data_IF_004340990121
#
_entry.id   IF_004340990121
#
_cell.length_a   1.000
_cell.length_b   1.000
_cell.length_c   1.000
_cell.angle_alpha   90.00
_cell.angle_beta   90.00
_cell.angle_gamma   90.00
#
_symmetry.space_group_name_H-M   'P 1'
#
loop_
_entity.id
_entity.type
_entity.pdbx_description
1 polymer ?
#
# COMPACT_ATOMS: atom_id res chain seq x y z
N UNK A 1 21.32 15.31 56.33
CA UNK A 1 22.36 15.02 55.07
C UNK A 1 21.71 13.85 54.63
N UNK A 2 21.08 14.65 52.97
CA UNK A 2 20.32 13.60 51.91
C UNK A 2 20.86 14.33 50.62
N UNK A 3 21.16 13.18 50.20
CA UNK A 3 22.10 13.13 48.24
C UNK A 3 20.76 13.46 47.57
N UNK A 4 21.28 14.69 47.02
CA UNK A 4 20.47 14.66 45.36
C UNK A 4 21.40 14.37 44.27
N UNK A 5 20.40 13.13 44.07
CA UNK A 5 20.97 12.49 42.99
C UNK A 5 20.53 13.14 41.45
N UNK A 6 20.88 13.58 41.11
CA UNK A 6 20.65 14.37 39.64
C UNK A 6 21.77 13.22 38.43
N UNK A 7 20.37 12.55 37.86
CA UNK A 7 20.28 11.80 36.70
C UNK A 7 20.43 12.84 35.10
N UNK A 8 21.23 12.99 34.90
CA UNK A 8 21.56 13.19 33.48
C UNK A 8 21.34 12.34 32.26
N UNK A 9 20.38 11.78 31.73
CA UNK A 9 20.37 10.84 31.05
C UNK A 9 21.12 11.48 29.47
N UNK A 10 22.09 10.96 29.50
CA UNK A 10 22.42 10.88 27.94
C UNK A 10 21.90 10.32 26.76
N UNK A 11 21.28 11.06 26.22
CA UNK A 11 20.42 10.49 24.83
C UNK A 11 21.26 9.79 24.46
N UNK A 12 21.06 8.55 23.64
CA UNK A 12 21.84 8.15 22.64
C UNK A 12 21.69 8.79 21.38
N UNK A 13 23.25 9.09 20.50
CA UNK A 13 22.99 9.86 19.17
C UNK A 13 22.38 8.96 18.40
N UNK A 14 21.22 10.12 17.63
CA UNK A 14 20.56 9.58 15.86
C UNK A 14 21.74 8.74 15.27
N UNK A 15 21.26 7.48 15.13
CA UNK A 15 22.32 6.61 14.17
C UNK A 15 21.92 6.84 12.52
N UNK A 16 22.49 7.98 12.20
CA UNK A 16 23.02 8.65 10.56
C UNK A 16 22.50 7.55 9.98
N UNK A 17 21.71 7.79 8.97
CA UNK A 17 21.14 6.91 7.77
C UNK A 17 22.80 6.61 6.72
N UNK A 18 23.57 5.60 6.88
CA UNK A 18 24.46 4.71 6.38
C UNK A 18 24.26 5.13 4.51
N UNK A 19 23.86 6.45 4.34
CA UNK A 19 24.15 6.68 2.68
C UNK A 19 25.40 6.15 1.95
N UNK A 20 24.87 4.83 1.69
CA UNK A 20 25.72 3.83 0.47
C UNK A 20 25.25 5.33 -0.82
N UNK A 21 25.84 6.35 -1.09
CA UNK A 21 26.69 7.04 -2.32
C UNK A 21 26.81 5.66 -3.80
N UNK A 22 25.41 5.93 -4.86
CA UNK A 22 26.05 5.93 -6.09
C UNK A 22 26.58 4.59 -6.45
N UNK A 23 26.07 3.59 -5.99
CA UNK A 23 25.86 2.13 -6.66
C UNK A 23 25.09 2.52 -8.11
N UNK A 24 25.48 2.10 -9.08
CA UNK A 24 25.12 2.92 -10.66
C UNK A 24 23.79 1.30 -10.40
N UNK A 25 22.70 2.05 -10.76
CA UNK A 25 21.06 1.03 -10.94
C UNK A 25 21.84 0.12 -11.87
N UNK A 26 22.28 -1.23 -12.00
CA UNK A 26 22.10 -1.98 -12.60
C UNK A 26 21.23 -2.38 -13.31
N UNK A 27 20.67 -2.42 -14.85
CA UNK A 27 19.84 -2.92 -15.09
C UNK A 27 20.23 -4.47 -15.65
N UNK A 28 19.16 -5.11 -16.04
CA UNK A 28 19.10 -6.52 -16.45
C UNK A 28 17.94 -6.91 -17.49
N UNK A 29 17.98 -8.14 -17.56
CA UNK A 29 16.15 -8.86 -18.09
C UNK A 29 16.03 -9.99 -17.60
N UNK A 30 14.84 -10.25 -17.25
CA UNK A 30 14.55 -11.31 -16.66
C UNK A 30 15.15 -12.43 -17.36
N UNK A 31 14.95 -12.82 -18.17
CA UNK A 31 15.98 -13.96 -19.45
C UNK A 31 17.24 -14.02 -18.60
N UNK A 32 18.16 -12.77 -18.76
CA UNK A 32 19.67 -13.28 -18.82
C UNK A 32 19.69 -13.88 -17.52
N UNK A 33 19.06 -13.22 -16.32
CA UNK A 33 18.98 -14.12 -14.92
C UNK A 33 18.41 -15.51 -14.78
N UNK A 34 17.59 -15.94 -15.68
CA UNK A 34 16.98 -17.20 -16.04
C UNK A 34 17.74 -18.19 -16.87
N UNK A 35 19.04 -17.27 -17.94
CA UNK A 35 20.07 -17.99 -18.53
C UNK A 35 21.36 -18.80 -17.14
N UNK A 36 21.41 -17.45 -16.90
CA UNK A 36 22.44 -18.01 -15.07
C UNK A 36 22.19 -19.20 -14.57
N UNK A 37 20.53 -19.14 -13.93
CA UNK A 37 19.72 -20.24 -13.54
C UNK A 37 20.36 -21.28 -14.03
N UNK A 38 20.09 -21.64 -14.90
CA UNK A 38 20.22 -23.19 -15.83
C UNK A 38 21.50 -23.43 -16.67
N UNK A 39 22.44 -22.26 -16.65
CA UNK A 39 24.01 -22.67 -16.75
C UNK A 39 25.33 -22.69 -15.70
N UNK A 40 24.82 -21.69 -14.50
CA UNK A 40 25.99 -21.81 -13.31
C UNK A 40 25.95 -22.74 -12.64
N UNK A 41 27.10 -23.14 -12.38
CA UNK A 41 27.48 -24.74 -11.53
C UNK A 41 26.89 -24.28 -10.03
N UNK A 42 25.79 -25.22 -9.49
CA UNK A 42 25.28 -25.42 -8.49
C UNK A 42 26.01 -25.04 -7.43
N UNK A 43 25.73 -24.48 -6.19
CA UNK A 43 26.72 -24.37 -4.90
C UNK A 43 26.01 -25.04 -3.88
N UNK A 44 26.46 -25.88 -3.29
CA UNK A 44 25.66 -26.44 -1.80
C UNK A 44 26.20 -25.52 -0.86
N UNK A 45 25.15 -24.54 0.04
CA UNK A 45 26.14 -24.19 1.28
C UNK A 45 25.64 -24.74 2.47
N UNK A 46 25.88 -24.42 3.48
CA UNK A 46 25.48 -25.26 4.29
C UNK A 46 24.83 -23.66 5.55
N UNK A 47 23.81 -23.31 5.63
CA UNK A 47 23.71 -22.46 6.77
C UNK A 47 23.01 -22.93 7.85
N UNK A 48 24.23 -21.90 8.97
CA UNK A 48 24.63 -21.92 10.34
C UNK A 48 23.23 -22.05 11.06
N UNK A 49 22.27 -21.92 10.67
CA UNK A 49 21.19 -21.54 10.98
C UNK A 49 19.88 -22.72 10.35
N UNK A 50 20.51 -23.43 9.47
CA UNK A 50 19.39 -24.33 8.98
C UNK A 50 19.47 -25.73 8.84
N UNK A 51 18.39 -26.29 9.28
CA UNK A 51 18.47 -28.10 9.22
C UNK A 51 18.89 -28.66 7.83
N UNK A 52 19.06 -27.99 7.10
CA UNK A 52 19.23 -28.39 5.35
C UNK A 52 20.25 -27.93 4.75
N UNK A 53 20.91 -28.25 3.41
CA UNK A 53 22.00 -27.97 2.56
C UNK A 53 20.67 -27.04 1.50
N UNK A 54 21.00 -25.60 1.08
CA UNK A 54 20.52 -25.02 0.08
C UNK A 54 21.39 -24.90 -1.16
N UNK A 55 21.10 -25.30 -2.40
CA UNK A 55 21.65 -25.45 -3.46
C UNK A 55 20.67 -23.85 -4.01
N UNK A 56 22.02 -23.09 -4.35
CA UNK A 56 21.87 -21.74 -5.53
C UNK A 56 22.95 -21.64 -6.35
N UNK A 57 23.19 -20.31 -6.89
CA UNK A 57 24.37 -20.53 -8.11
C UNK A 57 24.50 -18.70 -7.04
N UNK A 58 26.02 -18.35 -8.07
CA UNK A 58 26.39 -16.91 -7.56
C UNK A 58 25.75 -16.05 -8.77
N UNK A 59 25.15 -15.54 -9.03
CA UNK A 59 24.74 -14.34 -9.91
C UNK A 59 25.42 -13.14 -10.20
N UNK A 60 25.65 -12.67 -11.39
CA UNK A 60 26.55 -11.91 -12.04
C UNK A 60 25.72 -10.65 -11.73
N UNK A 61 24.57 -11.00 -12.54
CA UNK A 61 23.60 -9.83 -12.61
C UNK A 61 23.02 -9.23 -11.18
N UNK A 62 22.94 -9.79 -10.58
CA UNK A 62 22.56 -9.75 -8.78
C UNK A 62 23.52 -9.43 -7.82
N UNK A 63 25.13 -9.88 -8.65
CA UNK A 63 26.09 -9.90 -8.20
C UNK A 63 26.33 -10.33 -6.29
N UNK A 64 25.17 -11.61 -6.35
CA UNK A 64 24.62 -12.37 -5.22
C UNK A 64 24.84 -13.51 -5.21
N UNK A 65 24.09 -14.56 -4.56
CA UNK A 65 24.48 -15.60 -4.18
C UNK A 65 22.17 -15.72 -4.46
N UNK A 66 21.50 -16.27 -5.38
CA UNK A 66 20.12 -16.66 -5.00
C UNK A 66 20.21 -18.15 -5.82
N UNK A 67 18.32 -18.87 -5.04
CA UNK A 67 18.21 -19.95 -5.26
C UNK A 67 17.70 -20.16 -6.50
N UNK A 68 17.96 -21.67 -7.50
CA UNK A 68 16.67 -21.60 -8.76
C UNK A 68 15.14 -21.28 -8.30
N UNK A 69 14.62 -21.62 -6.74
CA UNK A 69 13.56 -21.14 -6.40
C UNK A 69 13.13 -19.69 -6.33
N UNK A 70 13.82 -19.02 -5.93
CA UNK A 70 13.81 -17.21 -6.09
C UNK A 70 13.52 -17.42 -7.96
N UNK A 71 14.64 -17.54 -8.30
CA UNK A 71 14.17 -17.07 -9.71
C UNK A 71 13.43 -17.24 -10.15
N UNK A 72 12.91 -18.70 -10.37
CA UNK A 72 11.37 -18.92 -10.74
C UNK A 72 10.32 -18.76 -10.33
N UNK A 73 9.94 -17.79 -9.01
CA UNK A 73 9.31 -17.51 -8.19
C UNK A 73 9.28 -16.13 -8.90
N UNK A 74 10.53 -15.09 -8.98
CA UNK A 74 10.34 -13.96 -9.96
C UNK A 74 9.79 -14.00 -11.18
N UNK A 75 9.83 -15.27 -12.03
CA UNK A 75 9.20 -15.52 -13.51
C UNK A 75 8.16 -15.65 -13.40
N UNK A 76 7.54 -16.69 -12.51
CA UNK A 76 6.06 -16.75 -11.80
C UNK A 76 5.38 -15.09 -11.63
N UNK A 77 5.90 -14.06 -11.16
CA UNK A 77 5.51 -13.00 -10.81
C UNK A 77 5.41 -12.14 -12.12
N UNK A 78 6.40 -12.38 -12.89
CA UNK A 78 6.46 -11.08 -13.80
C UNK A 78 5.62 -12.22 -15.05
N UNK A 79 5.13 -13.10 -14.99
CA UNK A 79 4.46 -14.12 -16.53
C UNK A 79 3.77 -12.91 -17.53
N UNK A 80 3.55 -12.16 -16.98
CA UNK A 80 2.44 -11.29 -17.73
C UNK A 80 3.35 -10.17 -18.64
N UNK A 81 4.68 -9.76 -17.79
CA UNK A 81 5.43 -8.89 -18.54
C UNK A 81 6.52 -9.91 -19.94
N UNK A 82 6.77 -11.34 -19.01
CA UNK A 82 7.10 -12.44 -20.03
C UNK A 82 9.34 -12.10 -19.61
N UNK A 83 10.00 -12.79 -20.44
CA UNK A 83 11.23 -13.15 -19.96
C UNK A 83 11.91 -12.18 -20.58
N UNK A 84 11.34 -10.65 -21.22
CA UNK A 84 12.35 -9.85 -21.95
C UNK A 84 12.03 -8.56 -20.90
N UNK A 85 11.25 -8.74 -19.82
CA UNK A 85 11.38 -7.93 -18.46
C UNK A 85 12.01 -7.07 -18.11
N UNK A 86 12.29 -6.33 -18.36
CA UNK A 86 13.59 -5.43 -17.64
C UNK A 86 13.42 -4.76 -16.18
N UNK A 87 14.46 -5.12 -15.48
CA UNK A 87 14.82 -5.68 -14.07
C UNK A 87 15.73 -4.04 -13.76
N UNK A 88 15.37 -3.27 -12.72
CA UNK A 88 16.60 -2.49 -12.39
C UNK A 88 16.90 -2.87 -10.56
N UNK A 89 18.16 -2.74 -9.77
CA UNK A 89 18.47 -3.10 -9.03
C UNK A 89 18.14 -1.63 -7.77
N UNK A 90 17.46 -1.50 -7.31
CA UNK A 90 16.95 -0.56 -6.31
C UNK A 90 18.01 -0.53 -4.94
N UNK A 91 18.21 -1.79 -4.14
CA UNK A 91 18.87 -1.70 -3.37
C UNK A 91 19.33 -3.15 -2.81
N UNK A 92 20.32 -3.10 -1.97
CA UNK A 92 20.95 -4.67 -2.39
C UNK A 92 21.36 -4.81 -0.73
N UNK A 93 21.11 -5.45 0.41
CA UNK A 93 21.42 -5.87 1.76
C UNK A 93 21.97 -6.80 2.47
N UNK A 94 22.12 -7.08 3.32
CA UNK A 94 22.51 -8.51 3.65
C UNK A 94 21.16 -9.40 3.74
N UNK A 95 20.09 -8.97 3.76
CA UNK A 95 18.74 -9.66 3.98
C UNK A 95 18.01 -10.06 3.09
N UNK A 96 18.76 -9.45 1.69
CA UNK A 96 18.34 -9.79 -0.05
C UNK A 96 18.45 -8.02 -1.12
N UNK A 97 17.46 -8.66 -1.97
CA UNK A 97 17.78 -7.61 -2.96
C UNK A 97 16.64 -7.06 -3.57
N UNK A 98 16.26 -5.75 -3.82
CA UNK A 98 15.05 -5.18 -4.31
C UNK A 98 15.13 -4.88 -5.30
N UNK A 99 14.29 -5.28 -6.65
CA UNK A 99 14.11 -5.01 -7.65
C UNK A 99 13.16 -4.25 -8.43
N UNK A 100 12.92 -3.49 -9.35
CA UNK A 100 12.38 -2.61 -9.79
C UNK A 100 12.02 -3.22 -11.10
N UNK A 101 10.69 -2.54 -11.73
CA UNK A 101 10.24 -3.35 -12.85
C UNK A 101 10.42 -2.04 -13.38
N UNK A 102 9.65 -1.63 -15.19
CA UNK A 102 9.27 -0.88 -15.72
C UNK A 102 8.52 -0.14 -15.66
N UNK A 103 7.68 -1.20 -14.82
CA UNK A 103 5.83 -0.82 -14.59
C UNK A 103 5.91 -0.35 -13.29
N UNK A 104 7.28 0.21 -12.34
CA UNK A 104 7.79 0.21 -10.97
C UNK A 104 6.86 -0.95 -9.82
N UNK A 105 6.70 -2.18 -10.52
CA UNK A 105 6.49 -3.17 -9.90
C UNK A 105 7.82 -2.96 -8.60
N UNK A 106 7.79 -2.92 -7.09
CA UNK A 106 9.07 -2.94 -6.38
C UNK A 106 8.66 -4.58 -5.51
N UNK A 107 9.76 -5.40 -6.13
CA UNK A 107 10.05 -6.78 -5.97
C UNK A 107 11.02 -7.18 -4.66
N UNK A 108 10.94 -7.63 -3.69
CA UNK A 108 12.27 -8.28 -2.85
C UNK A 108 12.10 -9.59 -3.12
N UNK A 109 13.62 -9.89 -3.11
CA UNK A 109 13.93 -11.31 -3.15
C UNK A 109 15.13 -11.62 -1.87
N UNK A 110 14.64 -12.91 -1.12
CA UNK A 110 14.97 -12.50 0.00
C UNK A 110 15.77 -14.33 0.00
N UNK A 111 16.96 -13.94 -0.67
CA UNK A 111 17.85 -15.38 -0.73
C UNK A 111 18.62 -15.51 0.61
N UNK A 112 18.90 -16.56 1.40
CA UNK A 112 18.81 -18.09 0.57
C UNK A 112 17.09 -18.60 0.54
N UNK A 113 16.09 -18.41 1.62
CA UNK A 113 14.82 -18.69 1.91
C UNK A 113 14.23 -19.17 0.44
N UNK A 114 14.59 -18.72 -0.58
CA UNK A 114 13.44 -18.52 -2.07
C UNK A 114 12.17 -17.26 -2.02
N UNK A 115 12.35 -16.44 -1.26
CA UNK A 115 11.60 -15.72 -0.25
C UNK A 115 11.14 -14.82 -1.67
N UNK A 116 9.82 -14.44 -2.70
CA UNK A 116 9.93 -13.32 -3.11
C UNK A 116 8.26 -12.21 -3.29
N UNK A 117 8.57 -11.41 -2.75
CA UNK A 117 7.81 -10.90 -2.15
C UNK A 117 7.38 -9.28 -2.53
N UNK A 118 6.17 -9.25 -3.18
CA UNK A 118 5.63 -7.58 -3.81
C UNK A 118 5.78 -6.57 -2.80
N UNK A 119 6.70 -5.60 -2.35
CA UNK A 119 6.39 -4.12 -1.73
C UNK A 119 5.62 -2.77 -2.13
N UNK A 120 5.21 -2.30 -1.18
CA UNK A 120 5.06 -1.29 -1.43
C UNK A 120 5.57 -0.10 -2.68
N UNK A 121 4.84 0.75 -3.83
CA UNK A 121 5.28 1.36 -4.51
C UNK A 121 5.78 2.00 -4.43
N UNK A 122 5.83 3.11 -3.29
CA UNK A 122 6.41 4.40 -2.45
C UNK A 122 7.68 3.76 -2.45
N UNK A 123 8.85 4.56 -2.95
CA UNK A 123 10.12 3.99 -3.34
C UNK A 123 10.84 3.87 -1.81
N UNK A 124 11.80 2.69 -1.60
CA UNK A 124 12.93 2.56 -1.10
C UNK A 124 11.95 2.19 0.46
N UNK A 125 10.98 1.81 0.42
CA UNK A 125 9.88 1.16 1.11
C UNK A 125 10.17 -0.05 1.51
N UNK A 126 9.85 -0.78 2.24
CA UNK A 126 10.47 -2.20 3.03
C UNK A 126 9.06 -2.86 3.35
N UNK A 127 7.71 -2.12 3.33
CA UNK A 127 6.80 -3.01 3.41
C UNK A 127 6.40 -4.26 2.72
N UNK A 128 5.79 -4.76 2.29
CA UNK A 128 5.07 -5.64 2.04
C UNK A 128 3.52 -4.46 1.27
N UNK A 129 3.07 -4.81 0.05
CA UNK A 129 1.70 -4.47 -0.31
C UNK A 129 1.01 -4.94 0.54
N UNK A 130 0.17 -4.40 0.18
CA UNK A 130 -1.73 -4.93 0.39
C UNK A 130 -2.22 -5.76 -0.23
N UNK A 131 -2.26 -5.68 -1.83
CA UNK A 131 -2.97 -6.53 -2.47
C UNK A 131 -2.23 -5.72 -4.35
N UNK A 132 -1.77 -7.25 -4.85
CA UNK A 132 -1.02 -6.64 -6.67
C UNK A 132 -2.11 -6.36 -7.03
N UNK A 133 -1.97 -5.25 -8.14
CA UNK A 133 -2.84 -4.88 -8.95
C UNK A 133 -4.08 -3.80 -8.60
N UNK A 134 -4.48 -3.69 -7.34
CA UNK A 134 -5.60 -3.38 -6.89
C UNK A 134 -5.01 -2.14 -6.12
N UNK A 135 -4.04 -2.44 -4.69
CA UNK A 135 -3.86 -1.71 -3.63
C UNK A 135 -1.94 -2.10 -3.37
N UNK A 136 -1.59 -1.17 -4.36
CA UNK A 136 -0.31 -1.39 -4.31
C UNK A 136 0.96 -0.39 -2.71
N UNK A 137 -0.06 -0.04 -2.21
CA UNK A 137 0.97 0.62 -1.32
C UNK A 137 0.48 -0.36 0.02
N UNK A 138 1.76 -0.05 0.99
CA UNK A 138 1.36 -0.80 2.40
C UNK A 138 0.30 0.30 3.14
N UNK A 139 0.16 -0.17 4.34
CA UNK A 139 -0.72 -0.23 5.42
C UNK A 139 -0.60 1.48 6.14
N UNK A 140 1.09 1.79 6.10
CA UNK A 140 1.43 3.06 6.10
C UNK A 140 1.13 4.32 5.15
N UNK A 141 1.59 3.98 3.95
CA UNK A 141 1.67 4.86 2.76
C UNK A 141 0.45 4.69 2.58
N UNK A 142 -0.69 4.09 2.60
CA UNK A 142 -1.88 4.42 2.28
C UNK A 142 -2.93 5.16 3.27
N UNK A 143 -2.33 4.90 4.28
CA UNK A 143 -3.15 6.05 5.15
C UNK A 143 -2.49 7.27 5.16
N UNK A 144 -1.04 7.50 4.80
CA UNK A 144 -0.50 8.56 4.55
C UNK A 144 -0.78 9.39 2.54
N UNK A 145 -1.46 8.86 1.98
CA UNK A 145 -1.66 8.85 0.51
C UNK A 145 -2.75 10.34 0.35
N UNK A 146 -2.91 10.28 -0.50
CA UNK A 146 -4.12 11.76 -0.90
C UNK A 146 -5.66 10.97 -1.09
N UNK A 147 -6.53 11.69 -0.85
CA UNK A 147 -8.20 11.18 -1.27
C UNK A 147 -8.32 10.70 -2.32
N UNK A 148 -7.78 11.85 -3.55
CA UNK A 148 -7.46 11.21 -4.68
C UNK A 148 -7.26 9.71 -5.20
N UNK A 149 -6.01 9.81 -4.38
CA UNK A 149 -5.30 8.21 -5.09
C UNK A 149 -6.13 7.28 -4.16
N UNK A 150 -6.34 7.19 -3.23
CA UNK A 150 -7.27 6.51 -2.75
C UNK A 150 -8.70 5.78 -3.15
N UNK A 151 -9.40 6.93 -3.62
CA UNK A 151 -10.66 6.95 -4.54
C UNK A 151 -10.07 6.53 -5.79
N UNK A 152 -9.21 6.39 -6.43
CA UNK A 152 -8.91 5.90 -7.62
C UNK A 152 -8.49 4.55 -7.37
N UNK A 153 -7.33 3.73 -6.31
CA UNK A 153 -7.16 2.52 -6.22
C UNK A 153 -8.38 2.08 -5.98
N UNK A 154 -9.34 2.48 -4.92
CA UNK A 154 -11.08 1.75 -4.94
C UNK A 154 -12.05 1.60 -5.76
N UNK A 155 -11.94 2.62 -6.93
CA UNK A 155 -12.58 2.63 -8.04
C UNK A 155 -11.94 1.21 -9.00
N UNK A 156 -10.37 1.18 -8.97
CA UNK A 156 -9.94 -0.23 -9.54
C UNK A 156 -10.03 -1.13 -9.32
N UNK A 157 -9.65 -1.45 -7.85
CA UNK A 157 -10.60 -2.46 -6.86
C UNK A 157 -11.83 -2.99 -7.34
N UNK A 158 -12.73 -1.71 -7.02
CA UNK A 158 -14.16 -2.15 -7.43
C UNK A 158 -14.28 -2.61 -8.63
N UNK A 159 -14.11 -2.15 -9.73
CA UNK A 159 -14.42 -2.50 -11.07
C UNK A 159 -13.65 -4.23 -11.10
N UNK A 160 -12.69 -4.44 -10.71
CA UNK A 160 -12.11 -5.98 -10.73
C UNK A 160 -12.78 -6.72 -10.38
N UNK A 161 -13.44 -6.44 -8.73
CA UNK A 161 -14.22 -7.18 -7.97
C UNK A 161 -15.38 -7.52 -8.72
N UNK A 162 -16.13 -6.56 -9.09
CA UNK A 162 -17.27 -6.13 -9.73
C UNK A 162 -16.97 -7.99 -10.86
N UNK A 163 -16.25 -7.32 -12.39
CA UNK A 163 -16.15 -8.46 -13.01
C UNK A 163 -15.71 -10.08 -12.50
N UNK A 164 -15.05 -9.91 -11.48
CA UNK A 164 -14.52 -11.43 -10.92
C UNK A 164 -15.81 -12.11 -10.50
N UNK A 165 -16.82 -11.42 -9.89
CA UNK A 165 -18.14 -11.71 -9.27
C UNK A 165 -19.13 -11.75 -9.78
N UNK A 166 -19.01 -11.63 -11.49
CA UNK A 166 -19.91 -11.09 -12.16
C UNK A 166 -21.15 -10.48 -12.12
N UNK A 167 -20.93 -9.06 -10.98
CA UNK A 167 -22.29 -8.65 -10.20
C UNK A 167 -22.84 -9.07 -9.76
N UNK A 168 -22.67 -10.30 -8.99
CA UNK A 168 -23.49 -11.40 -7.96
C UNK A 168 -23.97 -10.52 -6.81
N UNK A 169 -25.24 -9.83 -6.58
CA UNK A 169 -25.66 -8.81 -5.20
C UNK A 169 -25.14 -10.05 -3.72
N UNK A 170 -25.25 -11.10 -3.79
CA UNK A 170 -24.93 -11.53 -2.87
C UNK A 170 -23.41 -12.16 -2.12
N UNK A 171 -22.88 -11.57 -3.73
CA UNK A 171 -21.36 -11.93 -3.45
C UNK A 171 -20.99 -10.67 -3.27
N UNK A 172 -21.22 -9.27 -3.36
CA UNK A 172 -20.88 -8.24 -3.90
C UNK A 172 -20.77 -8.06 -2.18
N UNK A 173 -19.61 -6.78 -1.26
CA UNK A 173 -19.55 -6.45 -0.51
C UNK A 173 -19.10 -7.57 0.44
N UNK A 174 -18.44 -6.48 1.78
CA UNK A 174 -17.80 -7.25 2.42
C UNK A 174 -16.69 -7.94 2.91
N UNK A 175 -16.17 -7.22 1.59
CA UNK A 175 -14.60 -7.36 1.55
C UNK A 175 -13.41 -6.96 2.41
N UNK A 176 -12.32 -7.25 2.82
CA UNK A 176 -11.51 -6.60 3.84
C UNK A 176 -10.44 -5.00 3.19
N UNK A 177 -10.56 -5.31 1.81
CA UNK A 177 -9.87 -4.32 0.75
C UNK A 177 -10.72 -3.35 0.80
N UNK A 178 -11.57 -3.20 0.59
CA UNK A 178 -13.02 -2.37 0.87
C UNK A 178 -13.22 -1.66 2.25
N UNK A 179 -12.61 -1.90 3.56
CA UNK A 179 -12.28 -1.82 4.74
C UNK A 179 -11.21 -1.18 4.75
N UNK A 180 -9.91 -1.53 4.21
CA UNK A 180 -8.81 -0.81 4.32
C UNK A 180 -8.85 0.27 3.62
N UNK A 181 -9.31 0.53 2.29
CA UNK A 181 -9.50 1.90 1.73
C UNK A 181 -10.36 2.91 2.33
N UNK A 182 -11.37 2.64 3.08
CA UNK A 182 -12.62 2.93 3.42
C UNK A 182 -11.59 3.69 5.54
N UNK A 183 -10.74 2.99 5.91
CA UNK A 183 -10.25 3.18 6.78
C UNK A 183 -9.33 4.29 6.59
N UNK A 184 -8.22 3.73 5.38
CA UNK A 184 -7.04 4.80 4.99
C UNK A 184 -7.74 6.40 4.62
N UNK A 185 -8.96 6.13 3.85
CA UNK A 185 -9.33 7.31 3.67
C UNK A 185 -10.12 8.06 4.48
N UNK A 186 -10.15 7.31 5.97
CA UNK A 186 -10.64 8.15 7.63
C UNK A 186 -9.52 9.00 8.08
N UNK A 187 -8.53 8.25 7.62
CA UNK A 187 -7.13 9.21 8.11
C UNK A 187 -6.89 10.39 7.88
N UNK A 188 -7.82 10.83 6.08
CA UNK A 188 -7.89 12.28 5.49
C UNK A 188 -9.18 12.72 5.66
N UNK A 189 -9.95 12.17 6.25
CA UNK A 189 -11.82 12.80 6.34
C UNK A 189 -12.08 12.55 4.95
N UNK A 190 -11.96 11.65 4.02
CA UNK A 190 -12.47 11.47 3.10
C UNK A 190 -13.19 10.06 2.57
N UNK A 191 -13.62 9.36 3.98
CA UNK A 191 -14.83 7.93 4.17
C UNK A 191 -15.73 8.12 2.79
N UNK A 192 -16.50 8.95 3.37
CA UNK A 192 -17.47 9.38 2.39
C UNK A 192 -17.80 9.26 0.80
N UNK A 193 -16.47 9.78 0.25
CA UNK A 193 -16.17 9.43 -0.94
C UNK A 193 -15.57 8.73 -1.73
N UNK A 194 -15.13 7.87 -0.89
CA UNK A 194 -14.42 6.63 -1.06
C UNK A 194 -15.44 5.32 -0.89
N UNK A 195 -15.97 5.46 -0.10
CA UNK A 195 -17.35 4.61 0.02
C UNK A 195 -18.14 4.76 -1.15
N UNK A 196 -19.00 6.37 -1.79
CA UNK A 196 -19.22 6.48 -2.74
C UNK A 196 -18.86 5.92 -3.98
N UNK A 197 -17.45 5.73 -3.94
CA UNK A 197 -16.68 5.66 -5.02
C UNK A 197 -16.80 3.54 -5.40
N UNK A 198 -16.79 3.62 -4.25
CA UNK A 198 -16.70 1.47 -4.02
C UNK A 198 -17.78 1.31 -4.53
N UNK A 199 -18.90 2.08 -3.58
CA UNK A 199 -20.67 1.39 -4.16
C UNK A 199 -21.10 1.58 -5.83
N UNK A 200 -20.72 3.04 -6.16
CA UNK A 200 -20.61 3.10 -8.19
C UNK A 200 -19.80 2.17 -8.33
N UNK A 201 -18.96 1.47 -8.23
CA UNK A 201 -18.32 0.46 -8.74
C UNK A 201 -18.38 -0.84 -8.91
N UNK A 202 -18.86 -1.24 -8.11
CA UNK A 202 -19.30 -2.66 -6.81
C UNK A 202 -20.39 -3.01 -7.08
N UNK A 203 -21.19 -2.07 -7.46
CA UNK A 203 -22.85 -2.37 -7.66
C UNK A 203 -23.32 -1.69 -8.64
N UNK A 204 -24.65 -1.75 -9.57
CA UNK A 204 -25.18 -0.85 -10.35
C UNK A 204 -25.40 0.61 -9.77
N UNK A 205 -25.58 1.64 -10.20
CA UNK A 205 -25.61 3.09 -10.11
C UNK A 205 -27.20 2.53 -9.17
N UNK A 206 -27.97 3.33 -8.82
CA UNK A 206 -28.96 3.29 -7.94
C UNK A 206 -30.02 3.92 -8.82
N UNK A 207 -29.53 4.83 -9.41
CA UNK A 207 -30.37 5.33 -10.77
C UNK A 207 -30.59 4.55 -11.96
N UNK A 208 -29.58 3.51 -12.24
CA UNK A 208 -29.50 2.96 -13.53
C UNK A 208 -30.15 1.50 -13.07
N UNK A 209 -30.40 0.84 -11.72
CA UNK A 209 -31.25 -0.52 -11.59
C UNK A 209 -32.19 -0.64 -12.14
N UNK A 210 -33.21 0.48 -12.31
CA UNK A 210 -34.56 -0.51 -13.27
C UNK A 210 -34.14 -0.54 -14.48
N UNK A 211 -33.21 0.38 -15.23
CA UNK A 211 -32.60 0.25 -16.75
C UNK A 211 -31.56 -1.20 -16.81
N UNK A 212 -31.28 -1.17 -16.14
CA UNK A 212 -29.98 -2.12 -16.59
C UNK A 212 -30.32 -3.82 -15.94
N UNK A 213 -31.51 -3.90 -15.01
CA UNK A 213 -31.57 -5.04 -14.42
C UNK A 213 -33.56 -5.26 -14.42
N UNK A 214 -33.66 -6.04 -15.25
CA UNK A 214 -35.13 -6.39 -15.92
C UNK A 214 -36.20 -6.66 -14.45
N UNK A 215 -35.77 -8.00 -13.98
CA UNK A 215 -36.03 -8.41 -13.10
C UNK A 215 -36.61 -7.18 -11.50
N UNK A 216 -37.98 -7.57 -11.13
CA UNK A 216 -38.10 -6.49 -9.93
C UNK A 216 -37.28 -7.71 -8.72
N UNK A 217 -36.99 -8.42 -8.71
CA UNK A 217 -36.53 -9.32 -7.08
C UNK A 217 -34.99 -8.77 -7.17
N UNK A 218 -34.75 -9.50 -8.22
CA UNK A 218 -33.08 -8.83 -8.01
C UNK A 218 -32.71 -7.37 -8.23
N UNK A 219 -33.74 -6.53 -8.70
CA UNK A 219 -33.69 -4.85 -8.85
C UNK A 219 -33.48 -5.16 -6.98
N UNK A 220 -34.67 -5.14 -6.06
CA UNK A 220 -34.60 -5.37 -4.89
C UNK A 220 -33.86 -6.03 -4.28
N UNK A 221 -33.06 -7.03 -5.00
CA UNK A 221 -31.70 -7.68 -4.05
C UNK A 221 -30.52 -6.63 -3.88
N UNK A 222 -30.22 -5.98 -5.33
CA UNK A 222 -29.48 -5.03 -5.50
C UNK A 222 -29.37 -3.98 -4.39
N UNK A 223 -30.76 -3.16 -4.60
CA UNK A 223 -30.59 -2.25 -3.66
C UNK A 223 -30.36 -2.42 -2.24
N UNK A 224 -30.69 -3.72 -1.67
CA UNK A 224 -30.59 -3.99 -0.63
C UNK A 224 -29.25 -4.40 -0.46
N UNK A 225 -28.72 -5.08 -1.00
CA UNK A 225 -26.94 -5.41 -1.39
C UNK A 225 -26.47 -4.12 -0.64
N UNK A 226 -26.45 -2.99 -2.07
CA UNK A 226 -25.90 -1.79 -1.98
C UNK A 226 -26.31 -1.14 -0.40
N UNK A 227 -27.69 -0.88 -0.26
CA UNK A 227 -27.56 -0.45 1.29
C UNK A 227 -26.94 -0.49 2.76
N UNK A 228 -27.05 -2.38 2.43
CA UNK A 228 -26.16 -2.94 3.42
C UNK A 228 -24.85 -2.92 3.37
N UNK A 229 -24.19 -2.35 2.25
CA UNK A 229 -22.82 -2.60 2.41
C UNK A 229 -22.08 -0.95 2.25
N UNK A 230 -23.72 -0.05 2.13
CA UNK A 230 -23.05 1.22 2.41
C UNK A 230 -23.33 1.54 3.81
N UNK A 231 -23.97 1.11 4.96
CA UNK A 231 -24.16 1.06 6.27
C UNK A 231 -22.83 0.34 6.63
N UNK A 232 -22.40 -0.88 6.45
CA UNK A 232 -21.14 -1.46 6.92
C UNK A 232 -19.99 -0.66 6.77
N UNK A 233 -20.13 -0.48 5.59
CA UNK A 233 -18.52 0.85 5.05
C UNK A 233 -18.44 2.34 6.27
N UNK A 234 -19.49 2.66 6.46
CA UNK A 234 -19.98 3.79 6.93
C UNK A 234 -19.52 3.55 8.86
N UNK A 235 -19.74 2.53 9.13
CA UNK A 235 -19.48 1.90 10.17
C UNK A 235 -18.18 1.35 10.56
N UNK A 236 -17.44 0.90 9.66
CA UNK A 236 -15.78 0.54 9.71
C UNK A 236 -15.41 2.31 9.61
N UNK A 237 -15.56 3.08 8.75
CA UNK A 237 -15.14 4.96 8.92
C UNK A 237 -15.43 5.72 10.55
N UNK A 238 -16.55 5.04 10.85
CA UNK A 238 -16.78 5.47 11.95
C UNK A 238 -16.29 4.89 13.37
N UNK A 239 -16.04 3.56 13.32
CA UNK A 239 -14.88 3.12 14.19
C UNK A 239 -13.47 3.83 14.06
N UNK A 240 -12.77 3.74 13.25
CA UNK A 240 -11.25 3.98 12.83
C UNK A 240 -11.70 5.48 13.05
N UNK A 241 -12.38 6.62 12.59
CA UNK A 241 -12.57 8.09 13.21
C UNK A 241 -11.97 8.06 14.81
N UNK A 242 -12.94 7.21 15.44
CA UNK A 242 -13.62 7.31 16.88
C UNK A 242 -11.71 6.68 17.25
N UNK A 243 -11.21 5.90 16.91
CA UNK A 243 -9.69 5.32 16.80
C UNK A 243 -8.71 5.91 17.26
N UNK A 244 -9.02 6.77 15.84
CA UNK A 244 -7.99 7.93 15.76
C UNK A 244 -8.06 9.50 16.69
N UNK A 245 -9.15 9.49 16.75
CA UNK A 245 -9.75 10.83 17.70
C UNK A 245 -9.32 10.15 19.10
N UNK A 246 -9.58 8.92 19.28
CA UNK A 246 -9.03 8.33 20.83
C UNK A 246 -7.49 8.02 21.01
N UNK A 247 -6.47 8.26 19.58
CA UNK A 247 -5.05 8.06 19.93
C UNK A 247 -4.61 9.99 19.98
N UNK A 248 -5.12 10.47 19.32
CA UNK A 248 -4.75 12.27 19.13
C UNK A 248 -5.24 13.24 20.29
N UNK A 249 -6.39 12.58 20.87
CA UNK A 249 -7.26 13.39 22.05
C UNK A 249 -7.09 14.62 21.76
N UNK A 250 -6.30 15.65 21.32
CA UNK A 250 -6.81 16.76 21.20
C UNK A 250 -6.64 17.19 19.59
N UNK A 251 -7.27 18.48 19.13
CA UNK A 251 -7.33 18.88 17.82
C UNK A 251 -6.08 19.51 17.86
N UNK A 252 -5.32 18.71 16.70
CA UNK A 252 -3.94 19.53 16.15
C UNK A 252 -4.03 21.11 15.66
N UNK A 253 -4.92 21.97 15.70
CA UNK A 253 -4.91 23.20 15.07
C UNK A 253 -5.50 24.02 16.37
N UNK A 254 -6.68 23.33 17.35
CA UNK A 254 -6.88 24.55 18.49
C UNK A 254 -6.69 24.27 19.42
N UNK A 255 -5.93 22.78 20.14
CA UNK A 255 -6.19 22.32 20.96
C UNK A 255 -6.82 21.63 22.27
N UNK A 256 -8.18 22.29 21.32
CA UNK A 256 -9.57 21.35 22.25
C UNK A 256 -9.58 19.70 22.05
N UNK A 257 -10.48 19.72 23.55
CA UNK A 257 -10.50 17.72 23.45
C UNK A 257 -11.53 17.05 22.52
N UNK A 258 -10.86 16.36 21.48
CA UNK A 258 -11.58 15.72 20.76
C UNK A 258 -12.10 14.41 20.90
N UNK A 259 -12.81 14.56 22.38
CA UNK A 259 -13.29 13.42 23.07
C UNK A 259 -14.46 13.98 23.23
N UNK A 260 -15.24 14.80 22.94
CA UNK A 260 -16.27 15.80 23.53
C UNK A 260 -17.54 15.16 21.90
N UNK A 261 -16.78 15.33 20.52
CA UNK A 261 -16.99 15.01 19.56
C UNK A 261 -17.28 13.98 19.44
N UNK A 262 -18.80 13.18 19.83
CA UNK A 262 -18.90 11.68 19.53
C UNK A 262 -19.68 11.39 18.69
N UNK A 263 -19.44 12.37 17.73
CA UNK A 263 -20.26 11.81 16.11
C UNK A 263 -19.02 12.68 15.52
N UNK A 264 -18.32 12.03 14.27
CA UNK A 264 -17.39 12.61 13.43
C UNK A 264 -18.06 13.96 12.56
N UNK A 265 -17.17 14.81 12.18
CA UNK A 265 -17.62 15.49 11.64
C UNK A 265 -17.55 15.32 9.75
N UNK A 266 -18.25 15.25 9.27
CA UNK A 266 -17.86 15.05 7.94
C UNK A 266 -17.50 15.59 7.10
N UNK A 267 -15.94 15.04 6.38
CA UNK A 267 -15.32 15.89 5.20
C UNK A 267 -14.56 16.33 6.14
N UNK A 268 -14.47 15.98 7.47
CA UNK A 268 -13.29 16.76 8.42
C UNK A 268 -12.02 15.39 8.88
N UNK A 269 -11.00 15.95 8.19
CA UNK A 269 -9.76 14.85 9.34
C UNK A 269 -9.83 14.33 10.84
N UNK A 270 -9.76 13.49 11.47
CA UNK A 270 -10.17 12.91 12.86
C UNK A 270 -9.09 13.97 13.68
N UNK A 271 -8.16 14.48 13.39
CA UNK A 271 -7.04 14.66 14.42
C UNK A 271 -7.41 16.05 14.13
N UNK A 272 -8.71 16.55 13.67
CA UNK A 272 -8.99 18.09 13.29
C UNK A 272 -10.65 17.87 14.35
N UNK A 273 -11.04 19.25 15.07
CA UNK A 273 -12.26 19.16 15.48
C UNK A 273 -13.37 19.97 14.74
N UNK A 274 -13.07 20.47 13.44
CA UNK A 274 -13.28 20.89 12.37
C UNK A 274 -12.49 21.05 11.11
N UNK A 275 -13.68 21.98 10.21
CA UNK A 275 -12.68 21.76 8.64
C UNK A 275 -11.59 22.71 9.10
N UNK A 276 -11.78 24.55 9.76
CA UNK A 276 -11.74 25.12 9.61
C UNK A 276 -10.72 25.13 10.44
N UNK A 277 -9.95 24.37 11.36
CA UNK A 277 -9.03 23.62 12.05
C UNK A 277 -7.95 23.30 11.14
N UNK A 278 -8.19 22.34 10.33
CA UNK A 278 -8.01 21.43 9.23
C UNK A 278 -7.01 22.49 8.22
N UNK A 279 -7.96 23.29 7.51
CA UNK A 279 -7.25 24.15 6.88
C UNK A 279 -6.45 25.14 7.36
N UNK A 280 -5.97 25.40 8.08
CA UNK A 280 -5.18 26.29 8.99
C UNK A 280 -3.85 25.69 8.94
N UNK A 281 -3.68 24.11 8.93
CA UNK A 281 -2.31 23.29 8.80
C UNK A 281 -2.45 22.94 7.44
N UNK A 282 -2.91 22.70 6.35
CA UNK A 282 -3.23 22.28 5.16
C UNK A 282 -1.75 22.69 4.82
N UNK A 283 -1.15 22.17 4.10
CA UNK A 283 0.33 22.62 3.45
C UNK A 283 0.10 23.50 2.19
N UNK A 284 0.13 24.72 2.12
CA UNK A 284 -0.07 25.80 0.94
C UNK A 284 0.38 24.82 -0.37
N UNK A 285 -0.48 24.96 -1.38
CA UNK A 285 0.22 24.11 -2.52
C UNK A 285 1.36 25.17 -2.52
N UNK A 286 2.42 24.15 -3.21
CA UNK A 286 3.69 25.21 -3.90
C UNK A 286 3.18 26.04 -5.09
N UNK A 287 2.76 27.06 -4.96
CA UNK A 287 2.50 27.70 -6.30
C UNK A 287 3.87 26.80 -7.35
N UNK A 288 3.07 26.59 -8.80
CA UNK A 288 4.16 26.01 -9.73
C UNK A 288 5.19 27.41 -10.03
N UNK A 289 6.64 27.23 -9.55
CA UNK A 289 7.18 28.56 -10.17
C UNK A 289 7.43 28.54 -11.25
N UNK A 290 6.35 29.33 -12.17
CA UNK A 290 6.66 29.53 -13.43
C UNK A 290 7.78 30.86 -13.32
N UNK A 291 8.61 29.40 -13.81
CA UNK A 291 9.96 30.15 -14.15
C UNK A 291 9.77 31.13 -14.85
N UNK A 292 10.12 32.44 -14.87
CA UNK A 292 10.68 33.47 -15.79
C UNK A 292 10.46 32.40 -17.19
N UNK A 293 9.62 32.38 -18.28
CA UNK A 293 9.91 32.60 -19.57
C UNK A 293 11.17 33.39 -20.34
N UNK A 294 12.02 33.40 -20.07
CA UNK A 294 13.30 34.27 -20.91
C UNK A 294 12.91 34.13 -22.79
N UNK A 295 11.80 35.36 -23.33
CA UNK A 295 11.52 35.37 -24.51
C UNK A 295 13.15 34.60 -25.39
#
# INVERSE_FOLDING_TARGET
MDMVTTLTTSAPALDQPCGIAGASRSTFRLSDLLMECLTHPRISWEDEDSWGRVEGFDSTVLQRRVTPGTVLSLAGLLALEGPDAELSVESADNHGVTLVTERQLRIRLTPPWGGVGVLCAEPHCSDPMIERGTIDLCHTHLAASHPDTIAAMAQSWATQAYCVLEGDPARLGGSRQAELLVAAAATQGASDRVISTLLESLFVEENMIEEQIWDETEQLEMRYATGKERIRLRTVADKEERRLRGVTKHCLGCGDPLHEYLRPVRACPPQYCSPACADKHRPKPKQPDLGDCPF
#
